data_IF_906310640740
#
_entry.id   IF_906310640740
#
_cell.length_a   1.000
_cell.length_b   1.000
_cell.length_c   1.000
_cell.angle_alpha   90.00
_cell.angle_beta   90.00
_cell.angle_gamma   90.00
#
_symmetry.space_group_name_H-M   'P 1'
#
loop_
_entity.id
_entity.type
_entity.pdbx_description
1 polymer ?
#
# COMPACT_ATOMS: atom_id res chain seq x y z
N UNK A 1 9.29 4.99 -9.93
CA UNK A 1 9.81 5.64 -9.28
C UNK A 1 11.59 5.26 -9.21
N UNK A 2 12.28 4.14 -9.79
CA UNK A 2 13.17 3.80 -10.03
C UNK A 2 13.84 3.68 -11.35
N UNK A 3 13.18 4.06 -12.56
CA UNK A 3 13.13 4.84 -13.72
C UNK A 3 14.21 6.19 -13.83
N UNK A 4 14.10 6.58 -12.43
CA UNK A 4 15.25 7.66 -12.31
C UNK A 4 16.16 7.59 -11.68
N UNK A 5 16.35 6.70 -10.64
CA UNK A 5 17.51 6.16 -10.24
C UNK A 5 18.62 5.67 -11.11
N UNK A 6 18.17 4.81 -12.10
CA UNK A 6 19.29 4.38 -12.77
C UNK A 6 19.34 5.15 -14.23
N UNK A 7 19.01 6.36 -14.69
CA UNK A 7 19.13 6.77 -15.98
C UNK A 7 20.34 6.89 -16.09
N UNK A 8 21.58 7.19 -15.17
CA UNK A 8 22.99 7.19 -15.37
C UNK A 8 23.72 6.08 -14.39
N UNK A 9 24.42 5.44 -15.01
CA UNK A 9 25.75 5.69 -15.62
C UNK A 9 26.50 4.47 -16.26
N UNK A 10 26.50 4.61 -17.92
CA UNK A 10 28.01 3.77 -18.52
C UNK A 10 28.88 4.65 -17.25
N UNK A 11 29.41 3.22 -16.95
CA UNK A 11 30.64 3.55 -16.21
C UNK A 11 31.97 4.02 -16.73
N UNK A 12 31.78 5.23 -16.00
CA UNK A 12 33.08 5.68 -16.26
C UNK A 12 33.38 6.33 -14.68
N UNK A 13 34.75 6.06 -14.17
CA UNK A 13 34.47 6.10 -12.55
C UNK A 13 35.29 8.24 -12.59
N UNK A 14 34.86 8.19 -10.94
CA UNK A 14 34.87 9.15 -10.34
C UNK A 14 35.08 10.78 -11.01
N UNK A 15 35.17 10.66 -11.98
CA UNK A 15 35.15 11.38 -13.28
C UNK A 15 33.56 11.66 -14.24
N UNK A 16 32.76 10.38 -13.30
CA UNK A 16 31.31 10.62 -13.96
C UNK A 16 29.84 11.84 -13.85
N UNK A 17 30.44 12.48 -13.11
CA UNK A 17 29.23 14.21 -13.14
C UNK A 17 29.87 14.59 -14.01
N UNK A 18 31.34 14.75 -14.77
CA UNK A 18 31.38 15.47 -16.32
C UNK A 18 31.30 15.77 -17.46
N UNK A 19 31.22 14.29 -17.24
CA UNK A 19 30.58 13.23 -18.45
C UNK A 19 29.59 12.00 -18.30
N UNK A 20 28.75 12.42 -18.70
CA UNK A 20 27.44 11.18 -18.37
C UNK A 20 26.39 10.80 -19.85
N UNK A 21 26.07 10.01 -20.39
CA UNK A 21 25.23 9.87 -20.88
C UNK A 21 23.99 9.43 -20.87
N UNK A 22 22.96 9.76 -21.19
CA UNK A 22 21.38 9.34 -20.58
C UNK A 22 21.42 8.07 -21.58
N UNK A 23 20.43 6.97 -21.20
CA UNK A 23 19.96 5.75 -21.76
C UNK A 23 18.32 6.31 -22.28
N UNK A 24 18.82 6.20 -23.47
CA UNK A 24 17.35 7.28 -24.09
C UNK A 24 16.07 5.88 -25.05
N UNK A 25 16.63 4.20 -24.25
CA UNK A 25 16.18 3.17 -25.24
C UNK A 25 14.47 3.41 -24.95
N UNK A 26 14.09 4.01 -23.51
CA UNK A 26 12.34 3.80 -23.64
C UNK A 26 11.70 5.40 -23.21
N UNK A 27 12.93 6.61 -22.73
CA UNK A 27 12.40 8.27 -23.08
C UNK A 27 13.25 8.66 -23.70
N UNK A 28 12.57 9.66 -24.25
CA UNK A 28 13.69 10.82 -25.06
C UNK A 28 13.86 12.00 -23.46
N UNK A 29 13.18 12.58 -23.38
CA UNK A 29 13.42 13.37 -22.14
C UNK A 29 12.44 12.59 -21.06
N UNK A 30 12.87 12.88 -19.70
CA UNK A 30 12.39 12.66 -18.62
C UNK A 30 12.52 14.60 -17.50
N UNK A 31 12.00 14.77 -16.76
CA UNK A 31 11.81 16.11 -15.90
C UNK A 31 13.66 15.41 -15.15
N UNK A 32 13.78 14.88 -14.90
CA UNK A 32 15.22 14.24 -14.20
C UNK A 32 16.65 14.74 -15.30
N UNK A 33 15.98 14.16 -16.34
CA UNK A 33 17.24 14.18 -17.36
C UNK A 33 17.23 15.64 -17.85
N UNK A 34 16.51 16.30 -18.71
CA UNK A 34 16.07 17.72 -18.59
C UNK A 34 16.42 18.82 -17.88
N UNK A 35 16.47 18.12 -16.46
CA UNK A 35 16.85 19.05 -15.32
C UNK A 35 18.46 18.72 -15.18
N UNK A 36 18.95 18.04 -15.44
CA UNK A 36 20.74 17.50 -15.14
C UNK A 36 20.51 17.30 -13.88
N UNK A 37 19.53 15.72 -13.09
CA UNK A 37 19.42 15.53 -11.75
C UNK A 37 20.41 14.77 -11.58
N UNK A 38 21.43 14.70 -11.63
CA UNK A 38 22.80 13.65 -11.47
C UNK A 38 23.62 14.13 -10.60
N UNK A 39 24.20 13.17 -9.70
CA UNK A 39 25.31 13.33 -8.68
C UNK A 39 24.80 13.75 -7.19
N UNK A 40 24.69 15.03 -6.87
CA UNK A 40 25.04 16.01 -5.64
C UNK A 40 23.02 15.70 -5.94
N UNK A 41 22.71 15.58 -6.89
CA UNK A 41 21.00 16.14 -7.44
C UNK A 41 20.07 15.05 -7.32
N UNK A 42 20.92 13.55 -7.40
CA UNK A 42 20.39 12.05 -7.79
C UNK A 42 19.04 12.03 -6.54
N UNK A 43 18.72 12.12 -5.66
CA UNK A 43 18.18 12.36 -4.68
C UNK A 43 16.53 13.34 -4.75
N UNK A 44 16.90 13.68 -5.75
CA UNK A 44 15.24 14.90 -5.95
C UNK A 44 13.91 14.41 -6.09
N UNK A 45 14.11 13.33 -7.00
CA UNK A 45 12.92 12.19 -6.86
C UNK A 45 12.40 11.64 -5.90
N UNK A 46 13.59 10.55 -5.22
CA UNK A 46 13.23 10.71 -3.94
C UNK A 46 12.78 11.35 -2.99
N UNK A 47 12.90 12.60 -2.88
CA UNK A 47 12.94 13.77 -1.96
C UNK A 47 11.38 13.99 -2.12
N UNK A 48 10.88 14.60 -3.43
CA UNK A 48 9.85 14.80 -4.24
C UNK A 48 8.56 13.69 -3.43
N UNK A 49 8.94 12.72 -3.56
CA UNK A 49 7.79 11.48 -3.05
C UNK A 49 7.73 11.74 -1.73
N UNK A 50 8.94 11.45 -0.63
CA UNK A 50 8.94 11.32 0.52
C UNK A 50 8.46 12.75 0.90
N UNK A 51 8.66 14.04 0.62
CA UNK A 51 7.94 15.17 1.09
C UNK A 51 6.62 14.84 0.89
N UNK A 52 5.76 14.30 -0.14
CA UNK A 52 4.57 14.44 -0.48
C UNK A 52 4.09 12.89 0.78
N UNK A 53 4.73 12.03 0.34
CA UNK A 53 4.59 10.97 1.90
C UNK A 53 4.42 11.42 2.89
N UNK A 54 5.43 12.45 3.53
CA UNK A 54 5.12 13.32 4.78
C UNK A 54 3.75 14.55 5.07
N UNK A 55 3.79 15.20 3.65
CA UNK A 55 2.67 15.25 3.62
C UNK A 55 1.05 14.42 3.84
N UNK A 56 0.94 13.46 3.51
CA UNK A 56 0.15 12.19 3.17
C UNK A 56 -0.42 12.27 4.78
N UNK A 57 1.12 11.92 5.43
CA UNK A 57 0.70 11.24 6.57
C UNK A 57 0.26 12.10 7.61
N UNK A 58 0.67 13.67 7.53
CA UNK A 58 0.49 14.57 8.56
C UNK A 58 -1.61 14.90 8.29
N UNK A 59 -1.65 14.74 6.97
CA UNK A 59 -2.99 15.24 6.47
C UNK A 59 -4.06 13.86 6.72
N UNK A 60 -3.39 12.92 6.77
CA UNK A 60 -4.48 11.83 7.13
C UNK A 60 -4.69 12.01 8.35
N UNK A 61 -4.20 12.33 9.37
CA UNK A 61 -4.41 12.59 10.93
C UNK A 61 -5.03 13.91 10.85
N UNK A 62 -4.78 14.59 10.42
CA UNK A 62 -5.97 16.04 10.25
C UNK A 62 -7.02 16.13 10.02
N UNK A 63 -6.92 15.23 8.85
CA UNK A 63 -8.55 15.19 8.01
C UNK A 63 -9.24 13.96 8.37
N UNK A 64 -8.62 13.05 8.83
CA UNK A 64 -9.05 12.25 9.88
C UNK A 64 -10.36 12.53 11.48
N UNK A 65 -9.69 13.57 11.66
CA UNK A 65 -10.49 14.06 13.33
C UNK A 65 -11.34 14.75 12.43
N UNK A 66 -11.07 15.69 11.58
CA UNK A 66 -11.94 17.08 10.91
C UNK A 66 -12.82 15.94 10.43
N UNK A 67 -13.02 15.29 9.60
CA UNK A 67 -14.07 14.21 9.23
C UNK A 67 -14.92 13.12 10.17
N UNK A 68 -14.58 13.09 11.51
CA UNK A 68 -14.65 12.66 12.80
C UNK A 68 -15.68 13.79 13.09
N UNK A 69 -15.13 14.85 13.39
CA UNK A 69 -15.92 15.83 14.14
C UNK A 69 -16.86 16.80 13.63
N UNK A 70 -16.57 17.25 12.24
CA UNK A 70 -16.99 18.16 11.87
C UNK A 70 -18.21 17.39 10.61
N UNK A 71 -18.35 16.29 10.50
CA UNK A 71 -18.50 15.20 9.29
C UNK A 71 -17.59 15.14 8.17
N UNK A 72 -17.72 13.77 7.77
CA UNK A 72 -17.12 13.50 6.45
C UNK A 72 -17.34 13.59 5.34
N UNK A 73 -18.74 14.38 4.55
CA UNK A 73 -19.01 14.97 3.50
C UNK A 73 -18.30 16.32 3.34
N UNK A 74 -18.19 17.24 4.34
CA UNK A 74 -17.48 18.67 4.57
C UNK A 74 -16.03 18.08 4.47
N UNK A 75 -15.66 17.41 4.99
CA UNK A 75 -14.06 16.84 4.77
C UNK A 75 -13.61 16.23 3.07
N UNK A 76 -14.45 15.60 3.11
CA UNK A 76 -14.26 15.39 1.66
C UNK A 76 -14.17 16.17 0.44
N UNK A 77 -15.17 16.91 0.54
CA UNK A 77 -15.84 18.34 -0.13
C UNK A 77 -13.71 18.94 -0.16
N UNK A 78 -13.62 19.48 1.49
CA UNK A 78 -12.37 20.66 1.21
C UNK A 78 -11.40 19.86 0.73
N UNK A 79 -10.98 18.28 1.34
CA UNK A 79 -9.89 17.70 0.73
C UNK A 79 -9.47 17.65 -1.07
N UNK A 80 -11.08 17.70 -1.48
CA UNK A 80 -10.64 17.64 -3.03
C UNK A 80 -10.47 18.84 -3.59
N UNK A 81 -10.88 20.15 -3.04
CA UNK A 81 -10.47 21.51 -3.05
C UNK A 81 -9.15 21.48 -3.13
N UNK A 82 -8.41 21.26 -2.16
CA UNK A 82 -7.25 21.31 -1.88
C UNK A 82 -6.41 20.60 -2.53
N UNK A 83 -6.89 19.21 -3.05
CA UNK A 83 -6.26 18.27 -3.91
C UNK A 83 -5.91 19.21 -5.31
N UNK A 84 -7.31 19.80 -5.80
CA UNK A 84 -6.85 20.26 -7.13
C UNK A 84 -6.39 21.60 -7.01
N UNK A 85 -6.17 22.34 -5.96
CA UNK A 85 -5.40 23.39 -5.84
C UNK A 85 -4.12 23.39 -5.30
N UNK A 86 -3.48 22.16 -5.08
CA UNK A 86 -2.17 21.69 -4.87
C UNK A 86 -1.33 21.41 -6.10
N UNK A 87 -2.46 20.58 -7.11
CA UNK A 87 -1.90 20.57 -8.28
C UNK A 87 -1.91 21.76 -9.42
N UNK A 88 -2.68 22.45 -9.20
CA UNK A 88 -2.67 23.78 -9.99
C UNK A 88 -1.12 24.26 -9.59
N UNK A 89 -0.62 24.23 -8.30
CA UNK A 89 0.34 25.22 -8.09
C UNK A 89 1.39 23.95 -8.69
N UNK A 90 1.61 22.44 -8.03
CA UNK A 90 2.77 22.33 -9.22
C UNK A 90 2.64 22.51 -10.50
N UNK A 91 1.45 22.40 -11.46
CA UNK A 91 1.31 22.89 -12.65
C UNK A 91 2.35 24.12 -13.14
N UNK A 92 2.23 25.51 -12.32
CA UNK A 92 2.76 26.32 -12.46
C UNK A 92 4.11 26.34 -12.11
N UNK A 93 4.07 25.74 -11.07
CA UNK A 93 5.58 26.08 -10.21
C UNK A 93 6.71 24.84 -10.94
N UNK A 94 6.63 24.70 -11.90
CA UNK A 94 7.43 23.91 -12.71
C UNK A 94 8.67 23.75 -12.88
N UNK A 95 9.44 25.50 -13.18
CA UNK A 95 10.44 26.19 -13.04
C UNK A 95 10.90 25.83 -11.79
N UNK A 96 10.35 26.08 -10.55
CA UNK A 96 10.99 25.83 -9.50
C UNK A 96 11.01 24.71 -8.39
N UNK A 97 11.66 24.41 -8.33
CA UNK A 97 12.15 23.11 -7.30
C UNK A 97 11.44 23.06 -6.25
N UNK A 98 11.50 23.89 -5.27
CA UNK A 98 10.48 24.10 -4.09
C UNK A 98 8.94 24.48 -4.31
N UNK A 99 8.19 25.57 -4.97
CA UNK A 99 7.35 25.98 -5.42
C UNK A 99 6.31 24.21 -6.03
N UNK A 100 7.24 23.53 -6.60
CA UNK A 100 6.99 22.38 -7.48
C UNK A 100 6.36 21.34 -5.93
N UNK A 101 7.85 21.30 -5.51
CA UNK A 101 7.51 20.41 -3.98
C UNK A 101 6.56 20.79 -3.18
N UNK A 102 6.29 22.02 -2.96
CA UNK A 102 4.99 22.60 -1.68
C UNK A 102 4.13 22.31 -2.84
N UNK A 103 3.35 22.21 -3.86
CA UNK A 103 1.97 22.02 -4.60
C UNK A 103 2.09 20.93 -3.99
N UNK A 104 3.12 19.67 -4.82
CA UNK A 104 2.71 18.21 -4.71
C UNK A 104 2.22 17.95 -3.05
N UNK A 105 3.03 18.55 -1.80
CA UNK A 105 2.79 18.53 -0.52
C UNK A 105 1.39 18.94 -0.03
N UNK A 106 1.01 19.75 -0.55
CA UNK A 106 -0.38 20.85 -0.59
C UNK A 106 -1.55 19.60 -1.05
N UNK A 107 -1.23 18.82 -2.35
CA UNK A 107 -2.23 17.87 -3.16
C UNK A 107 -1.87 16.86 -2.72
N UNK A 108 -0.90 16.31 -1.91
CA UNK A 108 -0.47 15.45 -1.03
C UNK A 108 -1.49 15.11 0.30
N UNK A 109 -1.47 15.78 0.67
CA UNK A 109 -1.75 16.35 2.27
C UNK A 109 -3.32 15.75 2.64
N UNK A 110 -4.17 16.42 1.61
CA UNK A 110 -6.11 15.30 1.90
C UNK A 110 -5.84 14.12 1.17
N UNK A 111 -5.26 13.78 0.20
CA UNK A 111 -5.37 12.17 -0.77
C UNK A 111 -5.77 11.44 0.20
N UNK A 112 -5.21 10.88 0.57
CA UNK A 112 -5.04 9.38 1.30
C UNK A 112 -6.95 9.80 2.03
N UNK A 113 -7.00 10.66 2.75
CA UNK A 113 -8.25 10.92 3.87
C UNK A 113 -9.16 11.04 2.89
N UNK A 114 -9.12 11.74 1.76
CA UNK A 114 -10.10 11.89 0.70
C UNK A 114 -10.74 10.56 0.16
N UNK A 115 -9.80 9.74 -0.26
CA UNK A 115 -10.00 8.12 -0.41
C UNK A 115 -10.48 7.48 0.45
N UNK A 116 -9.81 7.68 2.07
CA UNK A 116 -10.74 7.07 2.97
C UNK A 116 -12.19 7.38 3.68
N UNK A 117 -12.18 8.83 3.14
CA UNK A 117 -14.20 9.32 3.75
C UNK A 117 -14.56 8.72 2.86
N UNK A 118 -14.39 8.47 1.66
CA UNK A 118 -15.47 7.54 0.61
C UNK A 118 -15.36 6.37 0.85
N UNK A 119 -14.78 5.78 1.27
CA UNK A 119 -14.81 4.16 1.92
C UNK A 119 -15.26 3.60 2.74
N UNK A 120 -15.60 4.76 4.06
CA UNK A 120 -16.60 4.85 4.63
C UNK A 120 -17.86 5.13 5.22
N UNK A 121 -18.03 5.85 3.92
CA UNK A 121 -19.24 5.75 3.37
C UNK A 121 -19.97 4.91 2.62
N UNK A 122 -19.41 4.44 1.34
CA UNK A 122 -19.53 3.63 0.83
C UNK A 122 -19.87 2.49 1.61
N UNK A 123 -19.14 2.10 2.74
CA UNK A 123 -19.37 0.70 3.99
C UNK A 123 -20.41 0.84 4.72
N UNK A 124 -20.54 2.57 5.11
CA UNK A 124 -21.74 2.72 5.92
C UNK A 124 -23.06 2.80 5.00
N UNK A 125 -23.27 3.13 3.59
CA UNK A 125 -24.50 3.12 3.08
C UNK A 125 -25.02 1.47 2.68
N UNK A 126 -23.67 0.52 2.65
CA UNK A 126 -23.83 -0.92 2.17
C UNK A 126 -24.55 -1.75 2.84
N UNK A 127 -25.58 -2.81 2.61
CA UNK A 127 -25.78 -3.83 3.73
C UNK A 127 -24.48 -4.57 3.83
N UNK A 128 -25.12 -5.09 5.31
CA UNK A 128 -23.85 -6.42 5.92
C UNK A 128 -23.20 -7.22 4.50
N UNK A 129 -24.54 -7.95 4.21
CA UNK A 129 -23.85 -8.95 2.84
C UNK A 129 -23.32 -8.41 1.84
N UNK A 130 -23.65 -7.05 1.35
CA UNK A 130 -22.75 -6.23 0.04
C UNK A 130 -21.45 -5.80 0.77
N UNK A 131 -20.84 -5.84 2.04
CA UNK A 131 -19.76 -4.61 2.26
C UNK A 131 -18.53 -5.28 1.63
N UNK A 132 -18.18 -6.39 1.48
CA UNK A 132 -17.25 -7.08 0.78
C UNK A 132 -17.43 -6.62 -0.77
N UNK A 133 -18.00 -7.05 -1.33
CA UNK A 133 -18.36 -6.47 -3.01
C UNK A 133 -18.19 -5.09 -3.27
N UNK A 134 -18.94 -4.54 -2.09
CA UNK A 134 -19.10 -2.78 -2.18
C UNK A 134 -17.05 -2.50 -2.29
N UNK A 135 -16.72 -3.30 -0.97
CA UNK A 135 -15.10 -2.78 -0.71
C UNK A 135 -14.33 -3.09 -1.64
N UNK A 136 -14.45 -4.54 -2.71
CA UNK A 136 -13.60 -4.99 -3.78
C UNK A 136 -13.68 -4.29 -4.89
N UNK A 137 -14.85 -4.09 -5.01
CA UNK A 137 -15.42 -2.98 -6.74
C UNK A 137 -14.67 -1.43 -6.50
N UNK A 138 -14.35 -0.89 -5.44
CA UNK A 138 -13.67 0.17 -5.04
C UNK A 138 -12.33 0.11 -4.95
N UNK A 139 -11.90 -1.34 -4.51
CA UNK A 139 -10.12 -1.46 -4.36
C UNK A 139 -9.92 -1.28 -5.86
N UNK A 140 -10.48 -2.29 -6.90
CA UNK A 140 -10.50 -2.20 -8.22
C UNK A 140 -9.90 -1.39 -9.17
N UNK A 141 -10.90 -0.16 -8.61
CA UNK A 141 -10.77 0.77 -9.73
C UNK A 141 -9.48 1.64 -8.98
N UNK A 142 -8.85 1.56 -7.76
CA UNK A 142 -7.64 2.56 -7.35
C UNK A 142 -6.47 1.69 -7.25
N UNK A 143 -6.14 1.60 -8.87
CA UNK A 143 -4.50 0.76 -8.98
C UNK A 143 -3.68 1.33 -8.37
N UNK A 144 -3.04 1.04 -7.97
CA UNK A 144 -2.04 1.24 -6.86
C UNK A 144 -0.84 1.44 -7.82
N UNK A 145 -0.16 2.07 -8.04
CA UNK A 145 1.47 2.48 -8.85
C UNK A 145 2.60 2.26 -7.77
N UNK A 146 3.01 1.33 -8.19
CA UNK A 146 4.23 0.98 -7.67
C UNK A 146 4.80 0.23 -8.76
N UNK A 147 6.17 0.71 -9.45
CA UNK A 147 6.87 -0.41 -10.15
C UNK A 147 8.14 -0.77 -9.53
N UNK A 148 7.97 -1.96 -9.18
CA UNK A 148 9.81 -2.79 -9.07
C UNK A 148 10.00 -3.62 -9.82
N UNK A 149 11.60 -2.88 -10.71
CA UNK A 149 11.96 -2.77 -11.99
C UNK A 149 12.63 -4.45 -11.88
N UNK A 150 12.21 -4.96 -13.00
CA UNK A 150 12.79 -6.21 -13.12
C UNK A 150 13.83 -6.04 -14.54
N UNK A 151 14.92 -6.84 -14.80
CA UNK A 151 15.89 -6.50 -15.71
C UNK A 151 14.94 -6.83 -17.49
N UNK A 152 13.64 -6.53 -17.63
CA UNK A 152 12.43 -6.39 -18.90
C UNK A 152 12.28 -5.22 -19.38
N UNK A 153 10.91 -5.36 -19.83
CA UNK A 153 10.77 -3.99 -20.55
C UNK A 153 10.09 -3.42 -19.12
N UNK A 154 9.61 -2.28 -18.99
CA UNK A 154 9.43 -1.32 -17.67
C UNK A 154 8.09 -0.62 -18.17
N UNK A 155 7.36 -1.14 -19.26
CA UNK A 155 6.06 -0.81 -19.60
C UNK A 155 5.40 -2.11 -19.63
N UNK A 156 5.69 -3.14 -20.20
CA UNK A 156 5.17 -4.39 -19.87
C UNK A 156 4.88 -4.87 -18.58
N UNK A 157 6.06 -4.74 -17.47
CA UNK A 157 6.36 -4.74 -16.14
C UNK A 157 5.27 -4.65 -15.33
N UNK A 158 5.86 -3.02 -15.39
CA UNK A 158 3.87 -2.18 -15.13
C UNK A 158 2.74 -2.68 -15.26
N UNK A 159 2.78 -3.14 -16.47
CA UNK A 159 1.40 -2.99 -16.96
C UNK A 159 1.15 -5.17 -16.29
N UNK A 160 1.84 -5.73 -16.25
CA UNK A 160 1.49 -7.25 -15.89
C UNK A 160 1.20 -6.91 -14.14
N UNK A 161 2.36 -5.97 -13.31
CA UNK A 161 1.93 -5.38 -11.73
C UNK A 161 0.16 -5.02 -11.76
N UNK A 162 -0.01 -3.68 -12.46
CA UNK A 162 -1.62 -3.08 -12.75
C UNK A 162 -2.19 -4.01 -12.89
N UNK A 163 -2.16 -5.28 -14.09
CA UNK A 163 -2.97 -6.25 -13.84
C UNK A 163 -3.21 -7.23 -13.06
N UNK A 164 -2.24 -7.50 -12.56
CA UNK A 164 -2.46 -8.54 -10.96
C UNK A 164 -2.92 -7.48 -9.70
N UNK A 165 -3.42 -6.37 -9.76
CA UNK A 165 -3.82 -5.96 -8.47
C UNK A 165 -5.68 -6.25 -8.78
N UNK A 166 -6.25 -6.46 -9.81
CA UNK A 166 -7.34 -6.63 -10.20
C UNK A 166 -7.78 -7.56 -9.75
N UNK A 167 -6.82 -8.77 -10.16
CA UNK A 167 -7.49 -10.62 -9.77
C UNK A 167 -6.92 -10.55 -8.09
N UNK A 168 -6.53 -9.69 -7.45
CA UNK A 168 -5.79 -9.85 -6.11
C UNK A 168 -6.86 -9.23 -5.42
N UNK A 169 -7.66 -8.39 -5.37
CA UNK A 169 -8.57 -7.74 -4.76
C UNK A 169 -9.69 -9.10 -4.90
N UNK A 170 -10.21 -9.63 -5.56
CA UNK A 170 -11.09 -10.38 -6.01
C UNK A 170 -10.44 -12.17 -5.53
N UNK A 171 -9.96 -12.42 -4.96
CA UNK A 171 -9.15 -13.22 -4.63
C UNK A 171 -8.77 -12.96 -2.78
N UNK A 172 -8.57 -12.00 -2.85
CA UNK A 172 -8.83 -11.29 -1.14
C UNK A 172 -9.55 -11.74 -0.67
N UNK A 173 -11.09 -11.04 -1.52
CA UNK A 173 -12.62 -11.09 -1.11
C UNK A 173 -12.95 -12.43 -0.85
N UNK A 174 -12.42 -13.27 -2.07
CA UNK A 174 -12.75 -14.87 -1.63
C UNK A 174 -12.74 -15.85 -1.05
N UNK A 175 -11.01 -15.50 -0.22
CA UNK A 175 -10.50 -15.87 0.60
C UNK A 175 -10.75 -15.43 2.07
N UNK A 176 -11.18 -14.53 2.14
CA UNK A 176 -11.50 -13.78 3.29
C UNK A 176 -13.19 -14.35 3.77
N UNK A 177 -13.44 -14.50 3.04
CA UNK A 177 -15.22 -15.39 3.18
C UNK A 177 -14.87 -17.15 3.43
N UNK A 178 -14.07 -17.48 2.95
CA UNK A 178 -13.96 -19.03 3.54
C UNK A 178 -13.10 -19.41 3.97
N UNK A 179 -12.18 -19.00 4.42
CA UNK A 179 -11.03 -19.16 5.70
C UNK A 179 -10.98 -18.33 6.55
N UNK A 180 -11.43 -17.23 6.71
CA UNK A 180 -11.71 -16.01 7.77
C UNK A 180 -10.51 -14.97 7.75
N UNK A 181 -10.66 -13.97 8.11
CA UNK A 181 -10.15 -12.74 8.12
C UNK A 181 -8.55 -12.48 8.64
N UNK A 182 -8.28 -13.10 9.52
CA UNK A 182 -7.33 -13.14 10.51
C UNK A 182 -6.24 -14.45 9.34
N UNK A 183 -6.76 -15.27 8.46
CA UNK A 183 -5.97 -16.57 8.17
C UNK A 183 -5.80 -16.03 6.46
N UNK A 184 -6.20 -15.47 5.94
CA UNK A 184 -6.04 -14.73 4.79
C UNK A 184 -5.16 -13.50 4.61
N UNK A 185 -4.90 -12.89 5.71
CA UNK A 185 -4.21 -11.66 5.91
C UNK A 185 -2.46 -12.67 6.48
N UNK A 186 -2.57 -13.72 7.38
CA UNK A 186 -1.77 -14.24 7.42
C UNK A 186 -1.02 -15.21 6.26
N UNK A 187 -1.96 -15.38 5.47
CA UNK A 187 -1.74 -15.97 4.10
C UNK A 187 -0.85 -15.09 3.33
N UNK A 188 -1.33 -14.26 2.67
CA UNK A 188 -0.95 -12.92 2.00
C UNK A 188 0.86 -11.94 2.35
N UNK A 189 1.10 -12.04 4.05
CA UNK A 189 2.08 -11.91 4.51
C UNK A 189 3.20 -13.26 4.56
N UNK A 190 2.88 -13.90 4.82
CA UNK A 190 3.33 -15.32 4.29
C UNK A 190 3.71 -15.61 3.17
N UNK A 191 3.22 -15.32 1.97
CA UNK A 191 3.48 -15.75 0.87
C UNK A 191 4.14 -14.31 0.08
N UNK A 192 4.32 -13.01 1.10
CA UNK A 192 5.10 -12.00 0.11
C UNK A 192 6.44 -12.06 0.89
N UNK A 193 6.44 -12.85 2.23
CA UNK A 193 7.87 -13.18 2.84
C UNK A 193 8.57 -14.19 2.04
N UNK A 194 7.91 -15.20 1.54
CA UNK A 194 8.53 -16.53 0.75
C UNK A 194 9.07 -15.79 -0.70
N UNK A 195 8.14 -14.45 -1.39
CA UNK A 195 8.78 -14.48 -2.24
C UNK A 195 9.88 -13.05 -2.67
N UNK A 196 9.70 -12.30 -1.25
CA UNK A 196 10.95 -11.82 -1.00
C UNK A 196 12.22 -12.40 -0.46
N UNK A 197 12.22 -13.83 -0.15
CA UNK A 197 13.13 -14.40 -0.24
C UNK A 197 14.00 -14.92 -1.26
N UNK A 198 13.07 -15.64 -1.91
CA UNK A 198 12.97 -16.49 -2.88
C UNK A 198 13.62 -15.10 -4.47
N UNK A 199 13.19 -13.53 -4.35
CA UNK A 199 14.36 -12.54 -4.56
C UNK A 199 15.52 -12.47 -3.94
N UNK A 200 15.99 -12.58 -2.74
CA UNK A 200 17.36 -12.65 -2.49
C UNK A 200 17.97 -13.93 -2.64
N UNK A 201 17.56 -14.79 -2.87
CA UNK A 201 18.44 -16.16 -3.73
C UNK A 201 18.18 -15.95 -4.91
N UNK A 202 17.34 -15.57 -5.87
CA UNK A 202 17.69 -15.06 -7.03
C UNK A 202 19.10 -14.52 -7.50
N UNK A 203 19.31 -13.25 -6.53
CA UNK A 203 19.83 -12.41 -6.43
C UNK A 203 21.72 -13.17 -6.61
N UNK A 204 21.23 -14.32 -5.33
CA UNK A 204 22.27 -14.92 -5.08
C UNK A 204 23.27 -15.71 -5.86
N UNK A 205 22.08 -16.13 -6.73
CA UNK A 205 22.47 -17.62 -7.81
C UNK A 205 23.18 -17.45 -9.00
N UNK A 206 24.05 -17.94 -9.58
CA UNK A 206 24.72 -18.25 -11.01
C UNK A 206 23.92 -19.01 -11.79
N UNK A 207 22.66 -19.27 -11.50
CA UNK A 207 22.19 -20.22 -12.16
C UNK A 207 21.19 -19.37 -13.20
N UNK A 208 21.86 -19.54 -14.65
CA UNK A 208 20.84 -19.40 -15.81
C UNK A 208 19.04 -19.04 -15.59
N UNK A 209 18.59 -20.14 -14.89
CA UNK A 209 17.29 -20.52 -14.37
C UNK A 209 16.84 -19.18 -14.03
N UNK A 210 17.45 -18.83 -12.68
CA UNK A 210 17.11 -18.12 -11.97
C UNK A 210 16.93 -16.53 -12.83
N UNK A 211 18.01 -16.13 -13.04
CA UNK A 211 18.63 -15.05 -14.37
C UNK A 211 17.46 -14.60 -15.29
N UNK A 212 16.75 -15.92 -16.00
CA UNK A 212 15.59 -15.08 -16.92
C UNK A 212 15.49 -14.37 -16.24
N UNK A 213 14.57 -13.05 -17.30
CA UNK A 213 13.56 -12.48 -17.11
C UNK A 213 12.40 -12.65 -16.71
N UNK A 214 11.78 -13.77 -17.64
CA UNK A 214 10.44 -14.15 -17.04
C UNK A 214 10.48 -14.96 -15.67
N UNK A 215 11.36 -15.42 -14.64
CA UNK A 215 11.34 -15.53 -13.38
C UNK A 215 11.14 -14.08 -12.51
N UNK A 216 12.50 -13.57 -12.80
CA UNK A 216 12.24 -11.96 -12.41
C UNK A 216 10.70 -11.48 -12.04
N UNK A 217 9.93 -11.72 -13.36
CA UNK A 217 8.76 -10.67 -13.55
C UNK A 217 8.10 -11.50 -13.25
N UNK A 218 7.69 -12.93 -13.18
CA UNK A 218 6.46 -14.04 -12.22
C UNK A 218 7.09 -13.90 -10.91
N UNK A 219 8.15 -13.34 -10.27
CA UNK A 219 7.86 -12.91 -8.72
C UNK A 219 7.42 -11.72 -8.20
N UNK A 220 7.85 -11.01 -9.15
CA UNK A 220 7.10 -9.25 -8.39
C UNK A 220 5.64 -9.57 -8.79
N UNK A 221 4.77 -10.18 -9.46
CA UNK A 221 4.08 -10.13 -9.92
C UNK A 221 2.97 -11.15 -8.74
N UNK A 222 3.54 -12.41 -8.70
CA UNK A 222 2.61 -12.67 -7.51
C UNK A 222 3.03 -12.36 -5.80
N UNK A 223 4.33 -11.39 -5.78
CA UNK A 223 4.65 -10.43 -4.93
C UNK A 223 3.35 -9.34 -4.89
N UNK A 224 3.26 -8.65 -5.63
CA UNK A 224 2.27 -7.77 -6.31
C UNK A 224 0.73 -8.40 -5.84
N UNK A 225 0.97 -9.71 -6.26
CA UNK A 225 -0.94 -9.83 -5.58
C UNK A 225 -1.33 -10.52 -4.23
N UNK A 226 0.34 -10.60 -3.89
CA UNK A 226 -0.10 -11.02 -2.37
C UNK A 226 -0.03 -9.89 -1.65
N UNK A 227 0.29 -8.87 -1.75
CA UNK A 227 0.85 -7.77 -1.20
C UNK A 227 -0.96 -6.77 -1.34
N UNK A 228 -0.85 -6.75 -2.36
CA UNK A 228 -3.02 -6.55 -2.89
C UNK A 228 -3.93 -7.01 -1.97
N UNK A 229 -3.70 -8.60 -1.86
CA UNK A 229 -4.15 -9.17 -0.62
C UNK A 229 -4.00 -8.56 0.57
N UNK A 230 -2.92 -8.16 0.96
CA UNK A 230 -2.51 -8.23 2.74
C UNK A 230 -3.28 -7.04 2.89
N UNK A 231 -2.96 -5.67 1.96
CA UNK A 231 -4.14 -4.14 1.73
C UNK A 231 -5.03 -4.45 1.99
N UNK A 232 -6.04 -5.48 1.05
CA UNK A 232 -7.43 -5.64 1.21
C UNK A 232 -7.63 -6.02 2.92
N UNK A 233 -7.11 -6.96 2.88
CA UNK A 233 -7.36 -7.17 4.16
C UNK A 233 -7.65 -6.66 5.52
N UNK A 234 -6.24 -5.88 5.61
CA UNK A 234 -5.84 -4.79 6.67
C UNK A 234 -7.03 -3.32 6.28
N UNK A 235 -7.41 -3.49 5.41
CA UNK A 235 -8.79 -2.38 5.23
C UNK A 235 -9.72 -3.15 5.85
N UNK A 236 -10.53 -4.64 5.78
CA UNK A 236 -11.29 -4.63 6.25
C UNK A 236 -11.44 -4.81 7.72
N UNK A 237 -10.13 -5.58 8.10
CA UNK A 237 -10.37 -5.56 9.68
C UNK A 237 -10.09 -4.27 10.14
N UNK A 238 -9.55 -3.16 10.01
CA UNK A 238 -9.79 -1.53 10.50
C UNK A 238 -11.07 -1.39 10.50
N UNK A 239 -12.12 -1.44 9.50
CA UNK A 239 -13.53 -1.19 9.23
C UNK A 239 -14.41 -2.03 10.83
N UNK A 240 -13.60 -3.33 10.70
CA UNK A 240 -14.57 -4.46 11.95
C UNK A 240 -13.80 -4.10 13.13
N UNK A 241 -12.75 -4.09 13.29
CA UNK A 241 -12.33 -3.44 14.51
C UNK A 241 -12.72 -2.11 15.17
N UNK A 242 -12.27 -0.87 14.48
CA UNK A 242 -12.94 0.26 14.94
C UNK A 242 -14.08 0.73 14.82
N UNK A 243 -15.07 1.19 16.28
CA UNK A 243 -16.60 1.42 16.15
C UNK A 243 -16.35 2.56 15.48
N UNK A 244 -17.67 2.98 15.22
CA UNK A 244 -18.23 3.78 13.82
C UNK A 244 -17.86 5.29 14.31
N UNK A 245 -17.62 5.89 16.00
CA UNK A 245 -17.06 6.87 16.38
C UNK A 245 -16.02 7.50 16.18
N UNK A 246 -15.04 6.81 16.02
CA UNK A 246 -13.49 6.66 16.07
C UNK A 246 -13.06 5.58 14.74
N UNK A 247 -13.83 5.15 14.13
CA UNK A 247 -13.65 4.60 12.89
C UNK A 247 -12.57 5.32 11.91
N UNK A 248 -12.58 7.05 12.02
CA UNK A 248 -12.06 7.55 10.31
C UNK A 248 -10.43 7.97 11.00
N UNK A 249 -10.69 8.14 12.39
CA UNK A 249 -9.55 8.44 13.31
C UNK A 249 -8.38 7.45 13.81
N UNK A 250 -8.86 6.55 13.65
CA UNK A 250 -8.05 5.02 13.98
C UNK A 250 -7.54 4.24 12.70
N UNK A 251 -8.37 4.33 11.99
CA UNK A 251 -7.84 3.88 10.06
C UNK A 251 -6.67 5.27 9.69
N UNK A 252 -6.73 6.67 10.17
CA UNK A 252 -5.75 7.43 10.08
C UNK A 252 -4.78 7.23 10.52
N UNK A 253 -4.99 6.88 11.67
CA UNK A 253 -3.41 6.17 12.82
C UNK A 253 -2.47 5.17 12.44
N UNK A 254 -3.26 3.86 11.49
CA UNK A 254 -2.91 3.34 10.61
C UNK A 254 -2.12 3.62 9.19
N UNK A 255 -2.65 4.24 8.69
CA UNK A 255 -1.96 5.29 7.55
C UNK A 255 -0.92 5.84 7.69
N UNK A 256 -0.75 6.31 8.72
CA UNK A 256 0.88 7.02 9.51
C UNK A 256 1.79 5.97 9.48
N UNK A 257 1.68 4.95 9.53
CA UNK A 257 2.42 4.43 9.94
C UNK A 257 2.87 3.38 8.33
N UNK A 258 1.74 3.69 7.84
CA UNK A 258 2.23 2.53 5.95
C UNK A 258 2.36 3.73 5.45
N UNK A 259 2.32 4.98 5.44
CA UNK A 259 3.05 6.26 4.72
C UNK A 259 4.06 7.04 5.48
N UNK A 260 4.48 6.15 6.71
CA UNK A 260 5.97 6.35 7.41
C UNK A 260 6.78 5.78 6.21
N UNK A 261 6.49 4.57 6.47
CA UNK A 261 6.69 3.36 5.79
C UNK A 261 7.43 3.40 3.99
N UNK A 262 6.25 4.13 3.27
CA UNK A 262 6.53 4.57 2.22
C UNK A 262 6.95 5.77 1.64
N UNK A 263 7.37 6.66 2.80
CA UNK A 263 8.44 7.67 2.79
C UNK A 263 9.71 7.28 2.60
N UNK A 264 10.05 5.81 3.36
CA UNK A 264 10.93 5.81 3.52
C UNK A 264 11.93 4.29 2.31
N UNK A 265 10.72 3.92 1.61
CA UNK A 265 10.79 2.91 0.56
C UNK A 265 11.90 3.19 -0.72
N UNK A 266 12.01 4.69 -1.29
CA UNK A 266 12.51 5.13 -2.36
C UNK A 266 14.40 5.12 -1.55
N UNK A 267 14.56 5.50 -0.86
CA UNK A 267 15.61 5.25 0.44
C UNK A 267 16.07 3.96 0.86
N UNK A 268 15.57 3.16 0.72
CA UNK A 268 15.91 1.62 1.06
C UNK A 268 16.02 1.20 -0.25
N UNK A 269 15.43 1.68 -1.26
CA UNK A 269 15.87 1.35 -2.95
C UNK A 269 16.89 2.06 -3.37
N UNK A 270 17.46 2.89 -3.26
CA UNK A 270 18.42 3.86 -3.53
C UNK A 270 19.71 3.16 -2.63
N UNK A 271 19.48 2.85 -1.70
CA UNK A 271 20.71 2.25 -0.56
C UNK A 271 21.05 1.15 -1.08
N UNK A 272 20.21 -0.06 -1.65
CA UNK A 272 20.73 -1.01 -2.32
C UNK A 272 21.11 -1.31 -3.38
N UNK A 273 21.00 -0.38 -4.26
CA UNK A 273 21.86 -0.34 -5.94
C UNK A 273 22.90 0.52 -5.01
N UNK A 274 23.50 1.27 -4.10
CA UNK A 274 24.38 1.34 -3.68
C UNK A 274 25.64 0.46 -2.93
N UNK A 275 25.18 -0.19 -2.34
CA UNK A 275 25.89 -0.56 -1.18
C UNK A 275 25.74 -2.07 -1.87
N UNK A 276 24.77 -2.78 -1.60
CA UNK A 276 24.62 -4.01 -2.01
C UNK A 276 22.84 -4.78 -2.54
N UNK A 277 22.66 -4.74 -3.67
CA UNK A 277 21.53 -5.09 -4.00
C UNK A 277 20.44 -6.10 -3.37
N UNK A 278 20.83 -6.84 -2.27
CA UNK A 278 20.24 -7.11 -1.11
C UNK A 278 19.97 -7.09 -0.73
N UNK A 279 20.20 -5.86 -0.53
CA UNK A 279 19.58 -5.27 1.03
C UNK A 279 18.56 -4.55 1.04
N UNK A 280 17.86 -4.04 0.37
CA UNK A 280 16.51 -3.57 -0.29
C UNK A 280 15.50 -5.03 0.20
N UNK A 281 16.11 -6.06 -0.27
CA UNK A 281 14.90 -7.53 -0.04
C UNK A 281 15.16 -7.63 0.89
N UNK A 282 15.43 -8.31 1.78
CA UNK A 282 16.20 -8.39 3.14
C UNK A 282 15.04 -7.44 3.80
N UNK A 283 15.20 -6.35 3.78
CA UNK A 283 14.45 -5.46 4.48
C UNK A 283 13.19 -5.41 4.48
N UNK A 284 12.51 -5.83 3.10
CA UNK A 284 11.21 -5.77 2.88
C UNK A 284 10.67 -7.10 3.23
N UNK A 285 11.53 -8.00 3.69
CA UNK A 285 11.21 -9.30 4.13
C UNK A 285 11.32 -9.29 5.94
N UNK A 286 11.53 -8.65 6.30
CA UNK A 286 11.57 -8.20 7.84
C UNK A 286 10.76 -7.41 8.13
N UNK A 287 10.31 -6.89 7.53
CA UNK A 287 8.87 -6.20 7.42
C UNK A 287 7.86 -6.87 7.23
N UNK A 288 7.98 -7.81 6.30
CA UNK A 288 6.66 -8.69 5.94
C UNK A 288 6.21 -9.56 6.78
N UNK A 289 7.58 -10.15 7.77
CA UNK A 289 7.68 -11.10 8.62
C UNK A 289 6.98 -10.43 10.09
N UNK A 290 7.08 -9.06 10.18
CA UNK A 290 7.00 -8.50 11.17
C UNK A 290 5.28 -8.47 11.02
N UNK A 291 4.96 -7.86 9.79
CA UNK A 291 3.64 -8.40 9.18
C UNK A 291 2.81 -9.58 9.57
N UNK A 292 3.43 -10.69 9.52
CA UNK A 292 2.71 -12.09 9.87
C UNK A 292 2.76 -12.05 11.31
N UNK A 293 3.78 -11.47 12.03
CA UNK A 293 3.13 -11.98 13.31
C UNK A 293 2.39 -10.89 14.18
N UNK A 294 2.16 -9.42 13.77
CA UNK A 294 0.99 -8.80 13.99
C UNK A 294 -0.12 -9.17 13.46
N UNK A 295 -0.46 -9.50 12.46
CA UNK A 295 -1.63 -10.25 11.69
C UNK A 295 -2.26 -11.34 12.97
N UNK A 296 -1.11 -12.47 13.01
CA UNK A 296 -1.51 -13.45 13.77
C UNK A 296 -2.04 -13.04 15.60
N UNK A 297 -1.52 -11.66 15.99
CA UNK A 297 -2.33 -11.06 17.57
C UNK A 297 -3.37 -10.48 17.40
N UNK A 298 -3.99 -10.71 16.05
CA UNK A 298 -5.54 -10.17 15.62
C UNK A 298 -6.46 -11.24 15.96
N UNK A 299 -7.52 -10.91 16.58
CA UNK A 299 -8.77 -11.78 16.90
C UNK A 299 -9.53 -11.97 15.30
N UNK A 300 -10.00 -13.14 15.17
CA UNK A 300 -10.64 -13.71 13.90
C UNK A 300 -12.37 -12.65 13.96
N UNK A 301 -12.77 -12.06 12.49
CA UNK A 301 -13.66 -11.11 12.59
C UNK A 301 -14.66 -11.49 11.87
N UNK A 302 -14.67 -12.79 11.14
CA UNK A 302 -15.67 -13.93 10.62
C UNK A 302 -16.68 -14.00 11.45
N UNK A 303 -18.06 -13.15 10.38
CA UNK A 303 -19.02 -13.83 10.89
C UNK A 303 -19.98 -13.03 12.61
N UNK A 304 -19.03 -12.26 12.78
CA UNK A 304 -19.39 -11.58 14.11
C UNK A 304 -19.99 -9.96 14.09
N UNK A 305 -20.69 -9.96 14.79
CA UNK A 305 -21.62 -8.29 14.90
C UNK A 305 -20.68 -7.30 15.06
N UNK A 306 -20.41 -6.26 13.84
CA UNK A 306 -19.39 -4.77 14.17
C UNK A 306 -20.11 -3.99 15.26
N UNK A 307 -18.73 -3.65 15.84
CA UNK A 307 -19.21 -3.04 17.57
C UNK A 307 -19.60 -1.58 16.80
N UNK A 308 -20.73 -0.97 17.43
CA UNK A 308 -21.36 0.48 17.12
C UNK A 308 -20.64 1.26 17.98
N UNK A 309 -20.47 0.57 19.60
CA UNK A 309 -20.16 1.57 20.52
C UNK A 309 -18.65 1.18 21.18
N UNK A 310 -18.01 2.18 21.81
CA UNK A 310 -16.89 1.79 22.61
C UNK A 310 -17.29 0.43 23.36
N UNK A 311 -17.44 0.55 24.27
CA UNK A 311 -17.98 -0.90 25.23
C UNK A 311 -17.77 -1.61 24.35
N UNK A 312 -18.84 -2.10 23.32
CA UNK A 312 -18.79 -3.14 22.33
C UNK A 312 -17.77 -3.56 21.93
N UNK A 313 -16.66 -2.33 21.76
CA UNK A 313 -15.27 -2.95 21.47
C UNK A 313 -14.31 -3.15 22.34
N UNK A 314 -14.47 -2.91 23.85
CA UNK A 314 -13.78 -3.65 24.83
C UNK A 314 -14.26 -5.01 24.96
N UNK A 315 -15.11 -5.75 24.76
CA UNK A 315 -15.65 -7.06 24.92
C UNK A 315 -15.49 -7.77 23.75
N UNK A 316 -14.72 -7.10 22.44
CA UNK A 316 -14.88 -7.90 21.08
C UNK A 316 -13.19 -8.48 21.24
N UNK A 317 -13.48 -9.59 21.70
CA UNK A 317 -11.89 -10.36 21.63
C UNK A 317 -11.48 -10.92 23.02
N UNK A 318 -12.45 -10.49 23.91
CA UNK A 318 -11.79 -11.23 25.31
C UNK A 318 -12.31 -13.01 25.44
N UNK A 319 -13.40 -13.08 24.80
CA UNK A 319 -14.14 -14.60 24.37
C UNK A 319 -13.16 -15.43 23.42
N UNK A 320 -12.27 -15.01 22.88
CA UNK A 320 -11.45 -15.58 21.99
C UNK A 320 -10.33 -16.27 22.30
N UNK A 321 -10.21 -16.78 23.14
CA UNK A 321 -9.20 -18.01 23.59
C UNK A 321 -9.35 -19.30 22.86
N UNK A 322 -8.53 -18.94 21.77
CA UNK A 322 -8.50 -20.72 21.09
C UNK A 322 -10.23 -21.29 20.82
N UNK A 323 -10.34 -21.10 19.43
CA UNK A 323 -10.99 -21.69 18.63
C UNK A 323 -10.18 -22.73 18.10
N UNK A 324 -10.33 -24.75 18.79
CA UNK A 324 -10.75 -25.69 18.05
C UNK A 324 -11.36 -25.28 16.41
N UNK A 325 -11.03 -26.57 15.74
CA UNK A 325 -11.67 -26.51 14.11
C UNK A 325 -13.30 -26.88 14.78
N UNK A 326 -14.46 -26.21 14.39
CA UNK A 326 -15.74 -26.74 14.61
C UNK A 326 -15.43 -27.37 13.21
N UNK A 327 -15.88 -28.55 13.94
CA UNK A 327 -16.50 -29.47 12.87
C UNK A 327 -17.77 -29.65 12.52
N UNK A 328 -18.59 -29.48 11.85
CA UNK A 328 -19.78 -29.06 11.51
C UNK A 328 -20.93 -30.37 11.88
N UNK A 329 -21.09 -30.05 12.97
CA UNK A 329 -21.79 -30.93 14.08
C UNK A 329 -23.34 -30.41 12.96
N UNK A 330 -24.04 -31.17 12.12
CA UNK A 330 -25.21 -31.23 11.27
C UNK A 330 -26.22 -31.93 12.37
N UNK A 331 -26.60 -31.14 13.82
CA UNK A 331 -27.63 -31.89 14.25
C UNK A 331 -28.64 -30.75 14.72
N UNK A 332 -29.76 -30.35 14.51
CA UNK A 332 -30.69 -29.40 14.64
C UNK A 332 -30.87 -28.87 16.29
N UNK A 333 -30.76 -27.99 16.66
CA UNK A 333 -31.54 -27.13 17.60
C UNK A 333 -31.37 -25.94 17.58
N UNK A 334 -32.28 -24.91 16.48
CA UNK A 334 -32.01 -23.73 17.21
C UNK A 334 -33.22 -23.03 18.39
N UNK A 335 -32.27 -22.56 19.51
CA UNK A 335 -33.39 -21.74 20.55
C UNK A 335 -33.89 -20.30 20.03
N UNK A 336 -35.19 -20.48 20.05
CA UNK A 336 -35.64 -18.89 19.80
C UNK A 336 -35.37 -18.59 21.32
N UNK A 337 -35.36 -17.08 20.71
CA UNK A 337 -34.41 -15.63 21.59
C UNK A 337 -36.66 -15.16 22.19
N UNK A 338 -37.20 -15.44 23.05
CA UNK A 338 -38.57 -14.97 23.74
C UNK A 338 -37.90 -13.67 24.38
N UNK A 339 -38.53 -12.45 23.86
CA UNK A 339 -38.55 -11.16 24.35
C UNK A 339 -39.56 -11.24 25.29
N UNK A 340 -38.91 -10.84 26.43
CA UNK A 340 -40.30 -10.37 27.50
C UNK A 340 -39.56 -9.15 28.19
#
# INVERSE_FOLDING_TARGET
MDSVFDQALIEIGQDACDKYEYDKTWYEETVPTKNNWVCDKELYVANIFAASKVGELVGSMVFGWFGDTYGRRPAYIIALVLLVLGRVISLFAGQSFVLFVIGCVVAAFPSWSAIQSVTVISMELSSAERRSTTATLRFAVIMMSSGDKSDGNPFLEFLWQALAEVPGYFLAAWLADRIGRRNTGVLSFSISACMWIVHVLRENSSNAIFRHSLTSTAIVIVTRLSATMGYYIINILNFELYPTCIRQSGMSLGNLFSSGGSALAPYIFYLGHRVNLQLSSVILTGVSVIGVISTLLLPETLNKKLPETIEDAQVFGKNTQTYTPVLLNTSGDDPVLEKN
#
